data_IF_345494007147
#
_entry.id   IF_345494007147
#
_cell.length_a   1.000
_cell.length_b   1.000
_cell.length_c   1.000
_cell.angle_alpha   90.00
_cell.angle_beta   90.00
_cell.angle_gamma   90.00
#
_symmetry.space_group_name_H-M   'P 1'
#
loop_
_entity.id
_entity.type
_entity.pdbx_description
1 polymer ?
#
# COMPACT_ATOMS: atom_id res chain seq x y z
N UNK A 1 24.33 18.85 37.09
CA UNK A 1 22.61 18.60 36.71
C UNK A 1 22.30 18.89 35.31
N UNK A 2 23.14 18.18 34.53
CA UNK A 2 22.41 18.92 33.19
C UNK A 2 22.63 17.41 32.15
N UNK A 3 23.21 16.22 32.48
CA UNK A 3 23.39 14.83 32.00
C UNK A 3 21.84 14.16 31.69
N UNK A 4 21.31 14.12 32.31
CA UNK A 4 19.95 13.60 32.59
C UNK A 4 18.78 13.95 32.31
N UNK A 5 18.58 15.11 31.25
CA UNK A 5 17.27 15.58 30.41
C UNK A 5 17.72 15.52 29.09
N UNK A 6 19.10 15.02 28.79
CA UNK A 6 19.10 14.40 27.34
C UNK A 6 18.72 13.33 27.02
N UNK A 7 18.92 12.57 28.44
CA UNK A 7 18.77 10.82 28.04
C UNK A 7 17.29 10.81 28.03
N UNK A 8 16.17 11.48 28.72
CA UNK A 8 15.12 11.36 28.45
C UNK A 8 14.62 11.62 27.05
N UNK A 9 15.05 12.68 26.22
CA UNK A 9 14.52 13.21 25.27
C UNK A 9 15.29 12.31 24.43
N UNK A 10 16.07 11.84 23.96
CA UNK A 10 16.58 10.88 23.53
C UNK A 10 15.71 9.57 23.06
N UNK A 11 15.00 8.94 24.50
CA UNK A 11 14.04 7.74 24.75
C UNK A 11 12.62 8.21 24.09
N UNK A 12 12.61 9.49 24.25
CA UNK A 12 10.95 9.94 23.95
C UNK A 12 11.06 10.33 22.54
N UNK A 13 11.79 10.42 21.83
CA UNK A 13 11.79 10.75 20.50
C UNK A 13 12.10 9.50 19.76
N UNK A 14 12.71 8.68 20.35
CA UNK A 14 12.76 6.87 19.82
C UNK A 14 11.44 6.44 19.95
N UNK A 15 10.97 6.58 20.75
CA UNK A 15 9.28 6.24 21.00
C UNK A 15 8.05 6.41 20.62
N UNK A 16 8.46 8.05 19.89
CA UNK A 16 7.67 8.70 18.92
C UNK A 16 7.35 8.18 17.41
N UNK A 17 9.16 8.15 16.82
CA UNK A 17 9.45 7.59 15.51
C UNK A 17 9.44 5.82 15.71
N UNK A 18 9.18 5.36 16.56
CA UNK A 18 9.39 3.54 16.50
C UNK A 18 7.22 3.73 16.26
N UNK A 19 6.44 4.67 17.08
CA UNK A 19 5.05 4.53 16.64
C UNK A 19 4.61 5.30 15.43
N UNK A 20 5.57 5.98 14.65
CA UNK A 20 5.13 6.35 13.73
C UNK A 20 5.93 5.31 12.34
N UNK A 21 6.99 4.73 12.57
CA UNK A 21 6.85 3.59 11.80
C UNK A 21 6.00 2.66 11.63
N UNK A 22 5.92 2.10 13.08
CA UNK A 22 4.74 0.82 13.21
C UNK A 22 3.03 1.29 12.29
N UNK A 23 2.77 2.91 12.78
CA UNK A 23 2.15 3.29 12.09
C UNK A 23 2.09 3.11 10.49
N UNK A 24 2.83 3.30 9.89
CA UNK A 24 3.33 3.46 8.49
C UNK A 24 3.20 1.65 7.74
N UNK A 25 3.93 1.00 8.29
CA UNK A 25 4.16 -0.63 8.50
C UNK A 25 2.56 -1.38 8.44
N UNK A 26 1.23 -0.85 9.72
CA UNK A 26 0.45 -1.17 9.10
C UNK A 26 -0.49 -0.93 8.49
N UNK A 27 -0.30 0.67 8.10
CA UNK A 27 -0.95 1.04 6.54
C UNK A 27 -0.81 0.37 5.42
N UNK A 28 1.16 -0.64 5.23
CA UNK A 28 1.25 -0.75 4.15
C UNK A 28 0.68 -2.25 4.43
N UNK A 29 1.05 -3.06 5.59
CA UNK A 29 0.25 -4.32 5.73
C UNK A 29 -1.04 -4.37 5.47
N UNK A 30 -1.78 -3.77 5.47
CA UNK A 30 -3.40 -3.38 5.28
C UNK A 30 -3.84 -3.32 3.73
N UNK A 31 -2.71 -2.29 3.55
CA UNK A 31 -3.01 -2.05 1.65
C UNK A 31 -2.38 -3.68 0.97
N UNK A 32 -1.59 -4.24 1.06
CA UNK A 32 -1.01 -5.46 0.97
C UNK A 32 -2.26 -6.43 1.21
N UNK A 33 -2.82 -6.20 2.43
CA UNK A 33 -3.62 -7.20 2.74
C UNK A 33 -5.12 -7.39 1.91
N UNK A 34 -5.06 -6.15 1.53
CA UNK A 34 -6.34 -5.83 0.58
C UNK A 34 -6.12 -6.74 -1.01
N UNK A 35 -4.94 -7.25 -1.10
CA UNK A 35 -4.49 -7.50 -2.24
C UNK A 35 -4.22 -9.47 -1.84
N UNK A 36 -4.48 -9.76 -0.68
CA UNK A 36 -4.49 -11.14 -0.62
C UNK A 36 -5.53 -11.73 -1.17
N UNK A 37 -6.47 -11.39 -1.09
CA UNK A 37 -8.08 -11.99 -2.13
C UNK A 37 -8.30 -11.24 -3.41
N UNK A 38 -7.08 -11.27 -4.96
CA UNK A 38 -7.28 -10.59 -5.86
C UNK A 38 -8.48 -10.69 -6.19
N UNK A 39 -9.33 -9.98 -7.19
CA UNK A 39 -10.80 -10.07 -7.82
C UNK A 39 -10.56 -11.34 -8.67
N UNK A 40 -11.57 -11.76 -9.19
CA UNK A 40 -11.26 -12.50 -10.36
C UNK A 40 -11.86 -11.46 -11.57
N UNK A 41 -11.00 -12.30 -12.58
CA UNK A 41 -11.15 -11.40 -13.76
C UNK A 41 -12.57 -11.32 -14.49
N UNK A 42 -13.71 -10.72 -14.56
CA UNK A 42 -14.62 -10.66 -15.19
C UNK A 42 -14.78 -10.98 -16.74
N UNK A 43 -13.51 -11.05 -17.27
CA UNK A 43 -13.86 -11.21 -18.70
C UNK A 43 -13.86 -13.11 -18.93
N UNK A 44 -12.89 -13.30 -18.48
CA UNK A 44 -12.57 -15.00 -18.10
C UNK A 44 -12.80 -15.82 -17.25
N UNK A 45 -13.45 -15.24 -16.19
CA UNK A 45 -13.82 -15.63 -14.92
C UNK A 45 -12.90 -16.96 -14.27
N UNK A 46 -11.58 -17.35 -15.03
CA UNK A 46 -11.05 -18.25 -14.52
C UNK A 46 -9.35 -17.43 -14.03
N UNK A 47 -9.09 -16.83 -13.83
CA UNK A 47 -7.69 -15.78 -13.62
C UNK A 47 -8.09 -15.00 -12.79
N UNK A 48 -7.26 -14.46 -11.99
CA UNK A 48 -7.21 -13.33 -10.76
C UNK A 48 -6.65 -11.95 -11.42
N UNK A 49 -6.82 -10.91 -11.32
CA UNK A 49 -6.24 -9.36 -11.19
C UNK A 49 -5.19 -9.25 -10.46
N UNK A 50 -4.13 -8.96 -10.78
CA UNK A 50 -2.73 -8.56 -10.44
C UNK A 50 -2.65 -7.39 -10.77
N UNK A 51 -1.95 -6.81 -9.57
CA UNK A 51 -1.87 -5.09 -9.57
C UNK A 51 -0.22 -5.31 -10.67
N UNK A 52 -0.02 -4.60 -11.78
CA UNK A 52 0.94 -4.29 -12.53
C UNK A 52 1.39 -2.90 -12.46
N UNK A 53 0.89 -1.97 -12.30
CA UNK A 53 0.84 -0.93 -11.93
C UNK A 53 0.13 -0.18 -11.65
N UNK A 54 0.77 0.77 -10.56
CA UNK A 54 -0.10 1.88 -9.65
C UNK A 54 0.53 3.63 -10.02
N UNK A 55 -0.59 4.36 -10.10
CA UNK A 55 -0.01 5.29 -10.22
C UNK A 55 -0.91 6.69 -9.51
N UNK A 56 -0.80 7.74 -9.47
CA UNK A 56 -1.27 8.57 -8.57
C UNK A 56 -2.88 9.50 -9.68
N UNK A 57 -4.22 8.92 -9.04
CA UNK A 57 -4.82 9.62 -10.24
C UNK A 57 -4.97 11.13 -11.04
N UNK A 58 -4.52 11.04 -11.99
CA UNK A 58 -4.62 12.33 -12.83
C UNK A 58 -5.60 13.86 -12.37
N UNK A 59 -6.55 13.59 -11.76
CA UNK A 59 -7.61 14.25 -10.95
C UNK A 59 -6.88 14.69 -9.94
N UNK A 60 -7.28 13.48 -9.42
CA UNK A 60 -7.42 13.46 -7.73
C UNK A 60 -6.19 12.68 -7.00
N UNK A 61 -5.09 13.10 -7.64
CA UNK A 61 -3.46 12.39 -6.95
C UNK A 61 -3.43 13.18 -6.15
N UNK A 62 -3.85 14.15 -6.04
CA UNK A 62 -3.59 15.52 -4.78
C UNK A 62 -4.18 15.33 -3.96
N UNK A 63 -5.20 14.31 -3.96
CA UNK A 63 -5.94 13.94 -2.79
C UNK A 63 -5.68 12.51 -2.05
N UNK A 64 -4.63 12.05 -2.60
CA UNK A 64 -4.37 10.65 -2.81
C UNK A 64 -4.52 9.58 -2.76
N UNK A 65 -5.64 9.84 -3.69
CA UNK A 65 -6.38 8.85 -4.89
C UNK A 65 -5.26 7.97 -5.85
N UNK A 66 -5.49 6.50 -5.94
CA UNK A 66 -4.62 6.16 -7.23
C UNK A 66 -4.97 5.59 -8.07
N UNK A 67 -4.53 5.72 -9.23
CA UNK A 67 -5.49 4.59 -10.14
C UNK A 67 -4.49 3.21 -10.51
N UNK A 68 -5.11 2.37 -10.51
CA UNK A 68 -4.48 0.78 -10.57
C UNK A 68 -5.01 -0.07 -11.95
N UNK A 69 -3.38 0.09 -12.13
CA UNK A 69 -3.23 -1.18 -13.29
C UNK A 69 -3.54 -2.34 -13.25
N UNK A 70 -4.42 -3.31 -13.43
CA UNK A 70 -4.80 -4.84 -12.71
C UNK A 70 -4.45 -4.95 -14.39
N UNK A 71 -3.77 -6.86 -14.60
CA UNK A 71 -3.71 -7.46 -15.48
C UNK A 71 -4.29 -9.27 -14.93
N UNK A 72 -4.94 -10.01 -15.41
CA UNK A 72 -5.01 -10.83 -15.75
C UNK A 72 -4.12 -12.11 -15.80
N UNK A 73 -3.97 -12.56 -14.74
CA UNK A 73 -2.53 -13.69 -14.58
C UNK A 73 -2.97 -14.78 -15.64
N UNK A 74 -4.05 -15.32 -15.95
CA UNK A 74 -4.67 -16.42 -16.88
C UNK A 74 -3.92 -16.09 -18.71
N UNK A 75 -2.73 -17.48 -18.90
CA UNK A 75 -1.81 -17.22 -19.80
C UNK A 75 -2.53 -16.97 -21.03
N UNK A 76 -3.93 -17.35 -21.19
CA UNK A 76 -5.04 -17.49 -22.38
C UNK A 76 -5.84 -15.96 -22.54
N UNK A 77 -5.37 -15.19 -20.96
CA UNK A 77 -6.71 -13.91 -21.03
C UNK A 77 -5.94 -12.37 -21.29
N UNK A 78 -4.42 -12.79 -20.56
CA UNK A 78 -4.14 -11.38 -20.14
C UNK A 78 -4.46 -10.31 -20.28
N UNK A 79 -6.07 -9.73 -20.15
CA UNK A 79 -6.90 -8.23 -19.69
C UNK A 79 -6.51 -7.80 -18.94
N UNK A 80 -6.23 -6.51 -19.25
CA UNK A 80 -6.29 -5.44 -18.35
C UNK A 80 -7.40 -4.44 -17.89
N UNK A 81 -7.38 -4.46 -16.62
CA UNK A 81 -8.60 -3.23 -15.99
C UNK A 81 -8.02 -2.08 -15.45
N UNK A 82 -8.44 -1.04 -15.32
CA UNK A 82 -8.23 -0.15 -14.58
C UNK A 82 -8.73 0.12 -13.30
N UNK A 83 -8.92 0.14 -12.46
CA UNK A 83 -9.05 0.65 -11.44
C UNK A 83 -9.12 1.65 -10.33
#
# INVERSE_FOLDING_TARGET
MLAWGTMLVWGQSNREVAMSILGDLRAVAAKLSHQDNPPICAFCGKGKLVLIDERPDRNFGALGVVEQTLRCDAADCGKLTID
#
